data_IF_347029158962
#
_entry.id   IF_347029158962
#
_cell.length_a   1.000
_cell.length_b   1.000
_cell.length_c   1.000
_cell.angle_alpha   90.00
_cell.angle_beta   90.00
_cell.angle_gamma   90.00
#
_symmetry.space_group_name_H-M   'P 1'
#
loop_
_entity.id
_entity.type
_entity.pdbx_description
1 polymer ?
#
# COMPACT_ATOMS: atom_id res chain seq x y z
N UNK A 1 30.14 18.68 -20.86
CA UNK A 1 29.44 19.55 -19.53
C UNK A 1 28.24 19.02 -19.36
N UNK A 2 28.09 18.78 -18.11
CA UNK A 2 27.13 17.72 -17.40
C UNK A 2 25.86 18.83 -17.73
N UNK A 3 24.64 17.78 -17.64
CA UNK A 3 23.06 18.23 -17.59
C UNK A 3 22.26 17.08 -17.09
N UNK A 4 22.81 16.63 -15.58
CA UNK A 4 22.26 15.63 -14.64
C UNK A 4 21.68 16.45 -13.22
N UNK A 5 21.21 17.73 -13.20
CA UNK A 5 20.29 18.06 -12.65
C UNK A 5 19.22 18.95 -13.01
N UNK A 6 18.27 17.97 -12.40
CA UNK A 6 16.65 17.83 -11.88
C UNK A 6 15.52 17.16 -11.63
N UNK A 7 15.58 16.25 -11.67
CA UNK A 7 14.34 15.80 -10.31
C UNK A 7 14.99 15.28 -9.32
N UNK A 8 15.49 16.04 -8.33
CA UNK A 8 15.43 15.60 -6.99
C UNK A 8 14.85 16.01 -6.54
N UNK A 9 13.64 14.69 -6.15
CA UNK A 9 12.26 14.63 -5.57
C UNK A 9 12.13 15.28 -4.51
N UNK A 10 11.97 16.06 -3.67
CA UNK A 10 12.34 16.48 -2.28
C UNK A 10 11.23 15.62 -1.79
N UNK A 11 12.03 14.43 -1.09
CA UNK A 11 11.23 13.64 -0.38
C UNK A 11 10.96 14.03 0.80
N UNK A 12 11.19 15.76 1.39
CA UNK A 12 10.37 16.16 2.53
C UNK A 12 9.25 16.48 1.95
N UNK A 13 8.79 16.99 1.22
CA UNK A 13 7.78 17.73 0.71
C UNK A 13 6.66 16.14 0.29
N UNK A 14 7.38 15.31 -0.34
CA UNK A 14 6.60 14.13 -0.93
C UNK A 14 5.23 13.33 0.82
N UNK A 15 6.62 13.47 1.91
CA UNK A 15 6.46 12.91 3.06
C UNK A 15 4.99 13.77 3.34
N UNK A 16 5.04 15.41 3.34
CA UNK A 16 4.12 16.17 3.46
C UNK A 16 3.17 16.10 3.72
N UNK A 17 3.30 15.79 1.87
CA UNK A 17 1.98 15.14 0.97
C UNK A 17 1.22 14.35 1.05
N UNK A 18 2.02 13.24 1.27
CA UNK A 18 1.17 11.82 2.04
C UNK A 18 0.35 11.62 3.10
N UNK A 19 1.26 12.32 4.02
CA UNK A 19 1.06 12.68 5.44
C UNK A 19 -0.54 12.84 5.51
N UNK A 20 -1.13 14.18 4.76
CA UNK A 20 -1.66 15.42 4.59
C UNK A 20 -2.76 14.45 3.76
N UNK A 21 -2.79 13.80 3.07
CA UNK A 21 -3.49 13.02 2.55
C UNK A 21 -4.37 11.95 3.27
N UNK A 22 -3.22 11.40 3.97
CA UNK A 22 -3.88 9.86 5.17
C UNK A 22 -4.71 10.92 5.84
N UNK A 23 -4.01 11.97 6.89
CA UNK A 23 -5.12 13.15 7.51
C UNK A 23 -6.19 13.33 7.00
N UNK A 24 -6.26 13.82 5.89
CA UNK A 24 -7.58 14.27 5.52
C UNK A 24 -8.54 13.07 4.44
N UNK A 25 -8.09 11.80 4.30
CA UNK A 25 -8.82 10.49 4.22
C UNK A 25 -9.53 10.14 5.65
N UNK A 26 -8.81 10.08 6.84
CA UNK A 26 -9.41 9.68 8.03
C UNK A 26 -10.12 10.50 8.13
N UNK A 27 -10.17 11.82 8.56
CA UNK A 27 -11.28 12.80 8.49
C UNK A 27 -12.39 12.70 7.64
N UNK A 28 -12.46 12.63 6.64
CA UNK A 28 -13.46 12.01 5.54
C UNK A 28 -14.53 11.16 5.87
N UNK A 29 -13.60 10.46 6.36
CA UNK A 29 -14.18 8.48 6.41
C UNK A 29 -14.89 8.39 7.99
N UNK A 30 -14.54 9.15 8.65
CA UNK A 30 -15.09 9.51 9.85
C UNK A 30 -16.30 10.46 9.96
N UNK A 31 -16.43 10.98 9.18
CA UNK A 31 -17.47 12.48 9.04
C UNK A 31 -17.19 13.62 10.10
N UNK A 32 -16.07 13.92 10.30
CA UNK A 32 -15.40 14.96 11.31
C UNK A 32 -16.03 16.20 10.25
N UNK A 33 -17.06 17.31 10.76
CA UNK A 33 -17.05 18.48 9.64
C UNK A 33 -15.79 19.15 9.97
N UNK A 34 -15.43 19.75 8.54
CA UNK A 34 -14.37 20.82 8.29
C UNK A 34 -14.53 22.11 8.56
N UNK A 35 -15.96 22.66 9.35
CA UNK A 35 -16.24 23.92 9.52
C UNK A 35 -16.33 24.53 11.10
N UNK A 36 -15.85 23.96 11.81
CA UNK A 36 -15.17 24.03 13.46
C UNK A 36 -14.00 24.61 13.37
N UNK A 37 -13.11 25.63 13.97
CA UNK A 37 -11.82 25.76 14.08
C UNK A 37 -10.63 24.86 14.79
N UNK A 38 -11.48 24.00 15.44
CA UNK A 38 -10.88 22.91 16.39
C UNK A 38 -10.51 21.80 15.50
N UNK A 39 -11.58 21.22 14.63
CA UNK A 39 -10.95 20.51 13.49
C UNK A 39 -9.44 20.79 12.75
N UNK A 40 -9.85 21.78 12.31
CA UNK A 40 -8.56 22.21 11.47
C UNK A 40 -7.21 22.31 11.94
N UNK A 41 -7.37 22.69 13.13
CA UNK A 41 -5.67 22.56 14.13
C UNK A 41 -5.62 21.15 14.85
N UNK A 42 -6.63 20.26 14.99
CA UNK A 42 -6.13 19.08 15.16
C UNK A 42 -5.96 18.52 13.87
N UNK A 43 -6.20 18.55 12.19
CA UNK A 43 -5.73 18.26 11.48
C UNK A 43 -4.70 18.43 11.36
N UNK A 44 -4.12 19.40 11.49
CA UNK A 44 -2.31 20.15 11.50
C UNK A 44 -1.42 19.43 12.71
N UNK A 45 -2.09 19.50 14.25
CA UNK A 45 -1.65 18.48 14.73
C UNK A 45 -1.17 16.81 14.66
N UNK A 46 -2.13 16.23 14.14
CA UNK A 46 -2.07 14.65 13.73
C UNK A 46 -0.94 14.91 12.15
N UNK A 47 -0.83 16.08 11.41
CA UNK A 47 0.28 15.64 10.43
C UNK A 47 1.24 15.80 11.04
N UNK A 48 1.54 16.97 11.72
CA UNK A 48 2.67 17.24 12.86
C UNK A 48 3.32 16.28 13.57
N UNK A 49 2.73 15.36 13.96
CA UNK A 49 2.38 13.97 14.63
C UNK A 49 3.23 13.07 14.37
N UNK A 50 2.06 12.99 12.87
CA UNK A 50 2.97 11.26 11.78
C UNK A 50 3.92 11.78 11.36
N UNK A 51 4.22 13.58 11.29
CA UNK A 51 5.48 13.90 10.69
C UNK A 51 6.84 13.49 11.43
N UNK A 52 5.98 13.47 12.73
CA UNK A 52 7.59 13.18 13.54
C UNK A 52 7.39 11.60 14.34
N UNK A 53 7.03 10.85 13.29
CA UNK A 53 6.90 9.30 13.32
C UNK A 53 6.11 8.68 14.35
N UNK A 54 5.16 9.40 14.25
CA UNK A 54 4.34 8.66 15.50
C UNK A 54 3.11 7.68 14.85
N UNK A 55 2.69 6.93 15.38
CA UNK A 55 1.62 5.22 14.71
C UNK A 55 0.51 6.03 13.90
N UNK A 56 -0.06 5.33 12.76
CA UNK A 56 -0.96 5.75 12.25
C UNK A 56 -2.09 5.04 13.05
N UNK A 57 -2.09 3.88 13.55
CA UNK A 57 -2.99 2.97 14.57
C UNK A 57 -3.54 3.74 15.71
N UNK A 58 -2.79 4.13 16.32
CA UNK A 58 -3.11 4.81 17.88
C UNK A 58 -3.75 6.46 17.07
N UNK A 59 -3.54 6.64 15.70
CA UNK A 59 -4.25 8.27 15.12
C UNK A 59 -5.58 7.95 15.03
N UNK A 60 -5.56 6.54 13.69
CA UNK A 60 -7.12 5.76 14.02
C UNK A 60 -7.73 5.59 15.03
N UNK A 61 -7.31 4.82 16.12
CA UNK A 61 -8.03 4.45 17.12
C UNK A 61 -8.41 5.55 17.98
N UNK A 62 -7.41 7.08 18.19
CA UNK A 62 -7.88 8.37 18.68
C UNK A 62 -9.11 9.21 18.00
N UNK A 63 -8.68 8.95 16.40
CA UNK A 63 -9.65 9.37 16.18
C UNK A 63 -11.20 9.00 16.11
N UNK A 64 -11.19 7.51 16.05
CA UNK A 64 -12.67 6.99 16.33
C UNK A 64 -13.33 6.77 17.62
N UNK A 65 -12.19 7.44 18.54
CA UNK A 65 -12.44 7.57 20.02
C UNK A 65 -13.07 8.99 20.83
N UNK A 66 -13.15 9.90 19.51
CA UNK A 66 -13.33 11.42 19.49
C UNK A 66 -12.50 11.91 20.43
N UNK A 67 -11.19 11.29 21.24
CA UNK A 67 -10.83 11.79 22.20
C UNK A 67 -9.74 13.10 21.71
N UNK A 68 -10.11 13.98 22.39
CA UNK A 68 -8.63 15.81 21.76
C UNK A 68 -7.94 15.27 22.42
N UNK A 69 -6.64 15.28 21.34
CA UNK A 69 -5.18 15.17 21.54
C UNK A 69 -5.01 16.24 22.88
N UNK A 70 -4.74 15.08 23.85
CA UNK A 70 -4.04 15.72 25.14
C UNK A 70 -2.51 15.53 24.96
N UNK A 71 -2.02 16.64 25.61
CA UNK A 71 -0.30 16.81 25.24
C UNK A 71 0.44 16.14 26.46
N UNK A 72 -0.21 14.69 26.85
CA UNK A 72 0.61 13.82 28.01
C UNK A 72 1.63 13.36 26.40
N UNK A 73 3.01 13.23 27.06
CA UNK A 73 4.07 13.05 26.39
C UNK A 73 4.31 11.26 26.43
N UNK A 74 3.98 10.15 25.90
CA UNK A 74 4.43 8.89 25.50
C UNK A 74 5.63 9.06 24.85
N UNK A 75 6.06 8.75 25.74
CA UNK A 75 8.32 9.33 25.57
C UNK A 75 8.50 8.24 24.13
N UNK A 76 9.06 9.01 23.10
CA UNK A 76 9.66 8.51 21.89
C UNK A 76 10.57 7.04 21.70
N UNK A 77 10.22 5.55 21.74
CA UNK A 77 10.66 4.68 21.28
C UNK A 77 12.20 5.27 20.06
N UNK A 78 13.32 5.74 21.30
CA UNK A 78 14.20 6.11 20.05
C UNK A 78 14.70 5.31 19.51
N UNK A 79 14.80 5.16 17.78
CA UNK A 79 15.19 4.21 17.30
C UNK A 79 16.41 4.93 16.78
N UNK A 80 17.18 4.79 17.10
CA UNK A 80 18.46 5.27 16.64
C UNK A 80 19.01 4.36 15.14
N UNK A 81 19.44 4.75 14.17
CA UNK A 81 20.29 4.83 12.95
C UNK A 81 19.82 4.85 12.09
N UNK A 82 20.76 5.64 11.25
CA UNK A 82 20.91 5.77 9.68
C UNK A 82 20.93 4.85 8.79
N UNK A 83 20.32 3.74 8.98
CA UNK A 83 20.42 2.34 8.31
C UNK A 83 19.15 1.86 8.06
N UNK A 84 18.60 1.40 7.05
CA UNK A 84 18.01 0.41 6.42
C UNK A 84 17.85 -0.82 7.42
N UNK A 85 16.45 -1.27 7.80
CA UNK A 85 16.01 -2.40 8.49
C UNK A 85 16.33 -3.71 8.11
N UNK A 86 16.11 -3.70 6.56
CA UNK A 86 15.83 -4.49 5.38
C UNK A 86 15.63 -4.40 4.18
N UNK A 87 15.49 -5.04 3.25
CA UNK A 87 15.42 -4.68 1.67
C UNK A 87 14.34 -5.98 1.76
N UNK A 88 13.46 -5.45 0.45
CA UNK A 88 12.75 -6.34 0.01
C UNK A 88 12.44 -6.38 -1.47
N UNK A 89 13.02 -7.28 -2.20
CA UNK A 89 12.81 -6.98 -4.06
C UNK A 89 12.05 -8.33 -4.90
N UNK A 90 11.25 -7.81 -5.74
CA UNK A 90 11.10 -9.06 -6.59
C UNK A 90 12.17 -9.56 -7.26
N UNK A 91 12.30 -11.01 -7.09
CA UNK A 91 13.13 -12.16 -7.95
C UNK A 91 12.12 -11.97 -9.25
N UNK A 92 11.16 -12.42 -9.21
CA UNK A 92 10.36 -12.70 -10.69
C UNK A 92 11.03 -11.57 -11.98
N UNK A 93 11.60 -12.36 -13.22
CA UNK A 93 11.94 -11.61 -14.63
C UNK A 93 10.61 -10.91 -15.58
N UNK A 94 9.87 -12.13 -14.99
CA UNK A 94 8.61 -11.64 -15.98
C UNK A 94 7.68 -11.56 -15.08
N UNK A 95 6.70 -10.22 -15.30
CA UNK A 95 5.67 -9.73 -14.64
C UNK A 95 4.28 -9.49 -15.30
N UNK A 96 4.11 -10.81 -15.99
CA UNK A 96 3.07 -10.77 -16.42
C UNK A 96 1.60 -11.03 -15.12
N UNK A 97 0.95 -9.86 -15.54
CA UNK A 97 -0.11 -9.89 -14.85
C UNK A 97 -1.60 -9.52 -15.59
N UNK A 98 -2.48 -10.27 -15.49
CA UNK A 98 -3.78 -10.04 -16.04
C UNK A 98 -5.03 -9.77 -15.14
N UNK A 99 -5.75 -8.83 -15.42
CA UNK A 99 -6.46 -7.79 -14.32
C UNK A 99 -7.44 -8.94 -14.06
N UNK A 100 -7.63 -8.73 -12.31
CA UNK A 100 -8.41 -9.47 -11.31
C UNK A 100 -7.53 -11.40 -11.12
N UNK A 101 -6.73 -11.29 -12.00
CA UNK A 101 -6.46 -12.70 -11.81
C UNK A 101 -5.31 -12.74 -10.60
N UNK A 102 -4.89 -13.76 -9.25
CA UNK A 102 -4.24 -13.94 -8.81
C UNK A 102 -2.81 -14.72 -9.38
N UNK A 103 -2.08 -13.95 -8.87
CA UNK A 103 -0.49 -14.52 -9.48
C UNK A 103 0.20 -15.07 -8.15
N UNK A 104 1.48 -16.03 -8.12
CA UNK A 104 2.46 -16.10 -7.04
C UNK A 104 3.95 -15.48 -7.41
N UNK A 105 4.20 -14.54 -6.92
CA UNK A 105 5.53 -14.10 -6.84
C UNK A 105 6.07 -13.99 -6.12
N UNK A 106 7.48 -14.53 -6.61
CA UNK A 106 8.65 -14.47 -5.83
C UNK A 106 9.35 -13.27 -5.79
N UNK A 107 9.50 -13.42 -4.11
CA UNK A 107 10.23 -11.57 -3.44
C UNK A 107 11.51 -12.59 -2.88
N UNK A 108 12.69 -11.28 -2.39
CA UNK A 108 13.72 -11.68 -1.64
C UNK A 108 13.34 -11.21 -0.34
N UNK A 109 13.43 -11.23 0.61
CA UNK A 109 13.86 -10.39 1.61
C UNK A 109 15.08 -10.57 2.32
N UNK A 110 15.61 -9.18 2.93
CA UNK A 110 16.46 -9.47 3.86
C UNK A 110 16.68 -8.61 4.94
N UNK A 111 17.12 -9.45 6.08
CA UNK A 111 17.06 -8.78 7.52
C UNK A 111 18.25 -7.74 7.65
N UNK A 112 18.27 -6.92 7.66
CA UNK A 112 19.44 -5.73 7.88
C UNK A 112 18.94 -5.21 9.39
N UNK A 113 18.65 -5.91 9.99
CA UNK A 113 18.11 -5.02 11.60
C UNK A 113 18.95 -5.63 12.77
N UNK A 114 18.99 -5.64 13.83
CA UNK A 114 19.16 -6.45 14.77
C UNK A 114 18.08 -7.37 15.59
N UNK A 115 17.05 -7.51 15.28
CA UNK A 115 16.47 -8.15 15.10
C UNK A 115 15.85 -8.80 14.19
N UNK A 116 15.34 -10.67 14.92
CA UNK A 116 15.13 -11.52 13.96
C UNK A 116 13.59 -10.84 12.83
N UNK A 117 13.38 -11.17 11.74
CA UNK A 117 12.26 -11.01 11.22
C UNK A 117 11.34 -12.20 11.39
N UNK A 118 9.95 -12.67 12.12
CA UNK A 118 9.47 -13.58 12.38
C UNK A 118 7.98 -13.54 12.82
N UNK A 119 7.25 -13.84 12.64
CA UNK A 119 6.05 -14.29 13.21
C UNK A 119 5.42 -14.75 14.09
N UNK A 120 5.47 -13.78 14.94
CA UNK A 120 4.89 -14.34 16.91
C UNK A 120 3.81 -14.48 16.92
N UNK A 121 2.81 -14.38 18.15
CA UNK A 121 1.65 -14.36 18.53
C UNK A 121 1.13 -13.28 18.79
N UNK A 122 2.06 -12.44 19.42
CA UNK A 122 2.13 -10.96 20.12
C UNK A 122 2.36 -9.99 18.75
N UNK A 123 3.33 -10.46 17.88
CA UNK A 123 3.85 -9.39 17.21
C UNK A 123 3.83 -10.25 15.56
N UNK A 124 2.40 -10.55 15.07
CA UNK A 124 1.95 -11.01 13.85
C UNK A 124 3.09 -10.14 12.09
N UNK A 125 3.83 -10.68 12.39
CA UNK A 125 4.81 -10.30 10.78
C UNK A 125 4.20 -10.71 9.47
N UNK A 126 3.89 -10.34 8.19
CA UNK A 126 3.67 -10.85 7.38
C UNK A 126 4.41 -10.41 6.23
N UNK A 127 4.13 -11.05 4.76
CA UNK A 127 4.58 -10.32 3.61
C UNK A 127 3.18 -9.74 3.11
N UNK A 128 3.43 -8.40 2.31
CA UNK A 128 2.12 -7.94 1.44
C UNK A 128 2.27 -6.96 0.64
N UNK A 129 1.73 -6.26 -0.16
CA UNK A 129 1.91 -5.36 -1.33
C UNK A 129 1.37 -4.25 -1.03
N UNK A 130 1.78 -3.48 -1.78
CA UNK A 130 0.33 -2.17 -2.49
C UNK A 130 0.25 -2.06 -4.05
N UNK A 131 -0.50 -1.50 -4.23
CA UNK A 131 -0.77 -0.94 -5.59
C UNK A 131 -1.20 0.39 -5.70
N UNK A 132 -0.12 0.92 -6.70
CA UNK A 132 -0.41 2.35 -7.31
C UNK A 132 -0.90 2.02 -8.52
N UNK A 133 -1.46 3.22 -9.32
CA UNK A 133 -2.32 3.70 -10.02
C UNK A 133 -0.76 4.35 -11.13
N UNK A 134 -1.49 4.95 -12.21
CA UNK A 134 -0.38 5.37 -13.47
C UNK A 134 -0.13 6.40 -12.51
N UNK A 135 -0.69 7.31 -11.92
CA UNK A 135 -0.40 8.99 -11.66
C UNK A 135 0.12 8.55 -10.11
N UNK A 136 0.12 7.49 -9.67
CA UNK A 136 1.31 7.32 -8.23
C UNK A 136 -0.14 7.73 -7.25
N UNK A 137 -1.27 7.32 -7.05
CA UNK A 137 -2.77 7.25 -6.67
C UNK A 137 -2.47 6.14 -6.13
N UNK A 138 -3.17 5.45 -4.46
CA UNK A 138 -3.48 4.47 -3.55
C UNK A 138 -4.67 3.48 -4.85
N UNK A 139 -4.34 2.15 -5.51
CA UNK A 139 -5.26 1.83 -6.09
C UNK A 139 -5.39 0.27 -4.59
N UNK A 140 -4.69 0.07 -3.93
CA UNK A 140 -4.65 -1.11 -3.28
C UNK A 140 -3.68 -0.81 -2.22
N UNK A 141 -4.08 -0.27 -0.73
CA UNK A 141 -2.80 -0.45 -0.21
C UNK A 141 -2.99 -1.34 1.08
N UNK A 142 -3.82 -2.54 1.15
CA UNK A 142 -4.15 -3.69 1.87
C UNK A 142 -3.94 -4.87 1.20
N UNK A 143 -3.04 -5.10 0.36
CA UNK A 143 -2.52 -6.33 0.08
C UNK A 143 -2.74 -7.93 0.85
N UNK A 144 -2.62 -9.00 0.37
CA UNK A 144 -3.02 -10.03 0.74
C UNK A 144 -1.74 -10.50 1.91
N UNK A 145 -2.21 -11.17 3.01
CA UNK A 145 -0.69 -11.62 3.70
C UNK A 145 -0.54 -12.94 3.64
N UNK A 146 0.68 -12.71 3.27
CA UNK A 146 1.69 -14.30 3.46
C UNK A 146 2.16 -14.22 4.80
N UNK A 147 2.38 -15.39 5.49
CA UNK A 147 3.17 -15.94 6.34
C UNK A 147 4.62 -15.87 5.80
N UNK A 148 5.47 -15.69 7.05
CA UNK A 148 7.10 -15.89 6.87
C UNK A 148 7.02 -17.49 7.08
N UNK A 149 7.44 -18.24 6.75
CA UNK A 149 7.70 -19.64 6.78
C UNK A 149 8.70 -20.04 7.69
N UNK A 150 9.66 -19.12 8.15
CA UNK A 150 10.82 -19.06 8.95
C UNK A 150 11.54 -17.76 9.49
N UNK A 151 11.70 -17.89 10.20
CA UNK A 151 12.66 -16.74 11.03
C UNK A 151 14.01 -16.19 9.74
N UNK A 152 13.66 -15.22 9.76
CA UNK A 152 14.56 -14.32 8.47
C UNK A 152 15.73 -13.99 9.75
N UNK A 153 16.57 -14.68 10.11
CA UNK A 153 17.73 -13.71 11.04
C UNK A 153 18.87 -12.63 10.64
N UNK A 154 19.22 -12.08 11.72
CA UNK A 154 19.81 -10.95 11.39
C UNK A 154 20.92 -11.07 10.36
N UNK A 155 21.23 -10.19 9.27
CA UNK A 155 22.09 -10.29 8.50
C UNK A 155 21.56 -11.36 7.71
N UNK A 156 20.34 -12.12 7.49
CA UNK A 156 20.41 -13.58 6.62
C UNK A 156 19.24 -12.96 5.40
N UNK A 157 19.00 -13.65 4.08
CA UNK A 157 17.93 -13.18 3.37
C UNK A 157 16.96 -14.42 3.25
N UNK A 158 16.01 -14.47 2.84
CA UNK A 158 14.93 -15.78 2.11
C UNK A 158 14.06 -15.06 1.15
N UNK A 159 13.95 -16.35 0.58
CA UNK A 159 12.73 -15.84 -0.83
C UNK A 159 11.56 -16.62 -0.36
N UNK A 160 10.52 -15.47 -0.65
CA UNK A 160 8.69 -16.12 -0.23
C UNK A 160 8.33 -15.98 -1.62
N UNK A 161 7.45 -16.71 -1.63
CA UNK A 161 5.93 -16.39 -2.86
C UNK A 161 4.83 -15.94 -2.00
N UNK A 162 4.75 -14.51 -2.56
CA UNK A 162 3.33 -14.09 -2.10
C UNK A 162 2.12 -14.19 -3.27
N UNK A 163 0.96 -14.83 -2.67
CA UNK A 163 -0.16 -14.70 -3.51
C UNK A 163 -0.29 -13.37 -3.93
N UNK A 164 -0.60 -12.88 -5.08
CA UNK A 164 -0.68 -10.74 -5.51
C UNK A 164 -2.00 -11.33 -6.44
N UNK A 165 -2.89 -10.23 -6.07
CA UNK A 165 -4.11 -10.07 -6.86
C UNK A 165 -3.96 -8.68 -7.82
N UNK A 166 -3.90 -9.37 -9.27
CA UNK A 166 -3.88 -8.03 -10.16
C UNK A 166 -5.27 -7.09 -9.80
N UNK A 167 -4.93 -5.86 -10.07
CA UNK A 167 -6.07 -4.86 -10.26
C UNK A 167 -7.38 -5.29 -11.28
N UNK A 168 -8.41 -4.94 -11.35
CA UNK A 168 -9.35 -5.74 -11.67
C UNK A 168 -9.59 -4.99 -13.40
N UNK A 169 -8.88 -4.07 -13.44
CA UNK A 169 -8.86 -3.08 -15.28
C UNK A 169 -7.62 -3.58 -15.39
N UNK A 170 -7.49 -3.52 -16.56
CA UNK A 170 -5.81 -3.47 -17.34
C UNK A 170 -5.76 -2.42 -17.50
N UNK A 171 -4.49 -2.07 -17.30
CA UNK A 171 -3.56 -1.09 -17.29
C UNK A 171 -2.09 -1.24 -17.13
N UNK A 172 -1.83 0.12 -16.71
CA UNK A 172 -0.35 0.61 -16.10
C UNK A 172 -0.34 0.28 -14.44
N UNK A 173 -0.10 -0.38 -13.68
CA UNK A 173 0.18 -0.14 -12.42
C UNK A 173 1.84 -0.08 -11.59
N UNK A 174 1.66 0.29 -10.25
CA UNK A 174 3.05 0.34 -10.04
C UNK A 174 2.71 -0.80 -8.87
N UNK A 175 3.00 -2.36 -8.56
CA UNK A 175 3.55 -2.80 -7.66
C UNK A 175 4.94 -2.69 -6.74
N UNK A 176 4.38 -2.36 -5.33
CA UNK A 176 5.29 -2.37 -3.82
C UNK A 176 5.39 -3.11 -3.37
N UNK A 177 6.16 -4.61 -3.19
CA UNK A 177 6.18 -5.44 -2.13
C UNK A 177 6.78 -4.81 -1.05
N UNK A 178 5.89 -5.33 0.65
CA UNK A 178 6.30 -4.79 1.63
C UNK A 178 6.04 -6.25 2.66
N UNK A 179 6.30 -5.96 4.09
CA UNK A 179 6.27 -6.15 5.38
C UNK A 179 5.15 -5.63 6.46
N UNK A 180 4.55 -5.92 6.84
CA UNK A 180 3.70 -5.73 7.21
C UNK A 180 3.59 -6.21 9.42
N UNK A 181 3.86 -5.55 10.23
CA UNK A 181 3.71 -5.75 11.74
C UNK A 181 2.20 -5.32 12.17
N UNK A 182 1.12 -6.62 11.94
CA UNK A 182 -0.36 -6.35 12.55
C UNK A 182 -0.34 -4.95 13.38
N UNK A 183 -1.30 -4.56 13.30
CA UNK A 183 -2.06 -3.59 14.46
C UNK A 183 -0.94 -2.72 15.00
N UNK A 184 0.55 -2.92 14.20
CA UNK A 184 1.73 -1.64 14.54
C UNK A 184 1.83 -0.95 13.53
N UNK A 185 2.56 -1.48 11.72
CA UNK A 185 3.20 -0.56 10.98
C UNK A 185 3.23 -1.50 9.79
N UNK A 186 3.45 -0.80 8.61
CA UNK A 186 4.23 -1.32 7.88
C UNK A 186 5.91 -1.02 7.83
N UNK A 187 6.43 -2.23 7.28
CA UNK A 187 7.99 -1.71 7.87
C UNK A 187 8.70 -0.98 6.62
N UNK A 188 8.19 -0.35 5.67
CA UNK A 188 8.33 0.52 4.74
C UNK A 188 8.76 2.30 5.47
N UNK A 189 7.71 2.37 6.39
CA UNK A 189 7.82 3.15 7.49
C UNK A 189 8.68 3.27 8.54
N UNK A 190 9.09 2.02 8.19
CA UNK A 190 10.14 1.70 9.57
C UNK A 190 11.30 1.95 9.06
N UNK A 191 11.94 1.92 7.59
CA UNK A 191 13.06 2.06 6.54
C UNK A 191 13.39 0.52 6.52
N UNK A 192 12.35 -0.45 5.90
CA UNK A 192 12.60 -1.20 5.29
C UNK A 192 12.99 -0.53 3.94
N UNK A 193 13.89 -1.04 3.07
CA UNK A 193 13.68 -0.55 1.56
C UNK A 193 13.29 -1.25 0.74
N UNK A 194 12.50 -0.59 0.10
CA UNK A 194 11.08 -1.23 -1.05
C UNK A 194 11.59 -0.51 -2.09
N UNK A 195 11.21 -1.48 -3.01
CA UNK A 195 11.38 -1.17 -4.41
C UNK A 195 9.89 -1.11 -5.13
N UNK A 196 9.68 -0.18 -5.82
CA UNK A 196 8.37 -0.12 -6.65
C UNK A 196 8.60 -0.54 -8.35
N UNK A 197 7.61 -1.42 -8.61
CA UNK A 197 7.86 -2.16 -10.32
C UNK A 197 6.54 -1.77 -11.24
N UNK A 198 6.71 -0.90 -12.07
CA UNK A 198 5.78 -0.86 -12.97
C UNK A 198 5.66 -2.06 -14.41
N UNK A 199 4.34 -2.71 -13.52
CA UNK A 199 3.61 -3.33 -14.67
C UNK A 199 2.39 -2.91 -15.19
N UNK A 200 2.40 -3.53 -16.46
CA UNK A 200 1.50 -3.71 -17.69
C UNK A 200 0.27 -4.97 -16.98
N UNK A 201 -0.58 -4.88 -16.71
CA UNK A 201 -1.60 -5.40 -16.22
C UNK A 201 -2.57 -5.47 -17.62
N UNK A 202 -2.48 -7.07 -18.08
CA UNK A 202 -3.56 -6.79 -19.44
C UNK A 202 -4.84 -7.73 -18.96
N UNK A 203 -5.27 -7.25 -20.41
CA UNK A 203 -6.76 -8.10 -19.71
C UNK A 203 -6.19 -9.52 -20.14
N UNK A 204 -6.91 -10.84 -19.92
CA UNK A 204 -7.09 -11.76 -20.12
C UNK A 204 -7.20 -12.55 -21.64
N UNK A 205 -6.41 -12.09 -22.55
CA UNK A 205 -6.63 -12.59 -23.80
C UNK A 205 -5.21 -13.72 -24.03
N UNK A 206 -5.81 -14.91 -23.26
CA UNK A 206 -4.85 -16.00 -22.88
C UNK A 206 -5.76 -17.25 -24.24
N UNK A 207 -4.91 -17.96 -24.55
CA UNK A 207 -5.04 -19.02 -25.64
C UNK A 207 -5.54 -19.76 -24.90
N UNK A 208 -6.89 -20.63 -24.21
CA UNK A 208 -7.07 -21.97 -23.31
C UNK A 208 -8.75 -21.36 -23.25
N UNK A 209 -9.09 -20.28 -23.62
CA UNK A 209 -11.15 -19.99 -23.78
C UNK A 209 -10.97 -21.05 -25.04
N UNK A 210 -12.02 -21.39 -25.12
CA UNK A 210 -12.57 -22.09 -26.32
C UNK A 210 -13.32 -20.99 -27.24
N UNK A 211 -13.44 -20.87 -28.72
CA UNK A 211 -14.17 -19.61 -29.17
C UNK A 211 -15.25 -19.68 -28.49
N UNK A 212 -16.02 -20.54 -28.01
CA UNK A 212 -16.90 -20.29 -27.32
C UNK A 212 -17.10 -19.31 -25.67
N UNK A 213 -16.37 -19.58 -24.80
CA UNK A 213 -15.86 -18.92 -23.81
C UNK A 213 -15.88 -17.67 -23.86
N UNK A 214 -14.84 -17.26 -24.75
CA UNK A 214 -14.53 -15.90 -25.83
C UNK A 214 -15.78 -15.42 -26.17
N UNK A 215 -16.78 -15.69 -26.99
CA UNK A 215 -17.77 -15.28 -27.50
C UNK A 215 -18.79 -14.97 -26.19
N UNK A 216 -19.26 -15.92 -25.47
CA UNK A 216 -19.63 -15.97 -23.78
C UNK A 216 -18.89 -14.54 -23.18
N UNK A 217 -18.12 -14.87 -22.66
CA UNK A 217 -17.70 -13.23 -21.91
C UNK A 217 -17.63 -12.24 -22.43
N UNK A 218 -17.58 -11.88 -24.13
CA UNK A 218 -17.61 -10.71 -24.59
C UNK A 218 -18.70 -10.47 -24.35
N UNK A 219 -20.01 -10.99 -24.63
CA UNK A 219 -21.45 -10.95 -24.56
C UNK A 219 -22.13 -10.52 -23.43
N UNK A 220 -21.81 -11.38 -22.66
CA UNK A 220 -21.76 -11.01 -21.11
C UNK A 220 -21.19 -9.43 -20.46
N UNK A 221 -20.10 -9.51 -21.17
CA UNK A 221 -18.81 -7.82 -21.10
C UNK A 221 -20.01 -6.58 -21.84
N UNK A 222 -20.53 -6.74 -23.29
CA UNK A 222 -20.86 -5.89 -23.45
C UNK A 222 -22.56 -5.46 -22.87
N UNK A 223 -23.10 -6.80 -22.20
CA UNK A 223 -24.64 -6.89 -21.61
C UNK A 223 -24.70 -5.92 -20.40
N UNK A 224 -23.55 -6.32 -19.42
CA UNK A 224 -23.39 -5.52 -18.31
C UNK A 224 -22.76 -4.16 -18.52
N UNK A 225 -22.40 -3.84 -19.34
CA UNK A 225 -21.79 -2.17 -19.72
C UNK A 225 -23.30 -1.59 -20.40
N UNK A 226 -24.08 -2.57 -20.97
CA UNK A 226 -25.29 -2.12 -21.47
C UNK A 226 -25.88 -1.67 -20.67
N UNK A 227 -26.14 -2.49 -19.55
CA UNK A 227 -27.46 -2.33 -18.50
C UNK A 227 -26.90 -1.45 -17.45
N UNK A 228 -25.70 -0.91 -17.38
CA UNK A 228 -25.09 -0.12 -16.29
C UNK A 228 -25.33 1.70 -16.88
N UNK A 229 -25.24 1.80 -18.59
CA UNK A 229 -25.44 2.41 -19.15
C UNK A 229 -27.12 3.24 -19.65
N UNK A 230 -27.98 2.06 -19.46
CA UNK A 230 -29.21 2.30 -19.40
C UNK A 230 -29.96 2.71 -18.05
N UNK A 231 -29.23 2.06 -16.92
CA UNK A 231 -29.63 2.76 -15.10
C UNK A 231 -29.48 4.83 -15.13
N UNK A 232 -28.29 4.52 -15.84
CA UNK A 232 -28.03 6.01 -15.41
C UNK A 232 -28.70 6.94 -16.41
N UNK A 233 -29.42 6.80 -17.84
CA UNK A 233 -30.31 7.06 -18.49
C UNK A 233 -31.72 7.34 -17.89
N UNK A 234 -32.09 6.39 -17.10
CA UNK A 234 -33.62 6.47 -16.60
C UNK A 234 -33.50 7.61 -15.54
N UNK A 235 -32.25 8.46 -14.72
CA UNK A 235 -32.97 9.40 -14.11
C UNK A 235 -33.10 10.25 -14.34
N UNK A 236 -32.99 10.81 -15.55
CA UNK A 236 -32.79 12.28 -16.24
C UNK A 236 -34.43 12.92 -16.69
N UNK A 237 -35.35 12.27 -16.20
CA UNK A 237 -36.53 13.01 -16.46
C UNK A 237 -37.37 13.04 -15.37
#
# INVERSE_FOLDING_TARGET
MNNQEKIKVNLQELKVKNRQRLVEYAFSVFHISDDLPQVKKNKEQWLQRLLEGHDVEDFLHKLKSGQQVTDKIDTPITIISKGTIGSIHIQDTDLDFHSGLKRKLTINIVNHSAEPFQTTTENPLYAAYHWYDINGEVYEYDGIRTALPQVISPGSEHKLAIDVTAPTEPGRFSLMPTLVLEGQAWLENCGLDVQTYMIDVTEVNGPGMTKQAQQIYNKLKVHLTTQNNREVTTCAL
#
